data_IF_299830665699
#
_entry.id   IF_299830665699
#
_cell.length_a   1.000
_cell.length_b   1.000
_cell.length_c   1.000
_cell.angle_alpha   90.00
_cell.angle_beta   90.00
_cell.angle_gamma   90.00
#
_symmetry.space_group_name_H-M   'P 1'
#
loop_
_entity.id
_entity.type
_entity.pdbx_description
1 polymer ?
#
# COMPACT_ATOMS: atom_id res chain seq x y z
N UNK A 1 -11.98 2.47 -8.15
CA UNK A 1 -11.02 2.19 -6.96
C UNK A 1 -10.72 0.71 -7.01
N UNK A 2 -9.33 -0.01 -6.94
CA UNK A 2 -8.97 -1.29 -6.73
C UNK A 2 -8.42 -1.34 -5.24
N UNK A 3 -8.33 -2.98 -5.12
CA UNK A 3 -7.92 -3.09 -3.79
C UNK A 3 -7.11 -4.29 -4.15
N UNK A 4 -5.58 -4.10 -3.64
CA UNK A 4 -4.62 -4.87 -3.25
C UNK A 4 -4.29 -5.36 -2.24
N UNK A 5 -3.69 -6.67 -1.92
CA UNK A 5 -3.29 -7.37 -0.87
C UNK A 5 -1.83 -6.57 -0.62
N UNK A 6 -1.78 -6.46 1.06
CA UNK A 6 -0.22 -6.24 1.37
C UNK A 6 -0.20 -7.79 1.71
N UNK A 7 0.76 -8.50 0.75
CA UNK A 7 1.62 -9.31 0.81
C UNK A 7 2.58 -10.00 2.23
N UNK A 8 3.32 -9.37 2.63
CA UNK A 8 4.01 -8.54 3.76
C UNK A 8 4.85 -7.58 3.77
N UNK A 9 5.59 -7.94 4.96
CA UNK A 9 6.37 -6.60 4.79
C UNK A 9 7.34 -6.66 6.36
N UNK A 10 8.49 -5.50 6.35
CA UNK A 10 10.04 -5.94 7.25
C UNK A 10 10.06 -4.84 7.99
N UNK A 11 11.09 -4.90 8.67
CA UNK A 11 10.87 -3.45 9.76
C UNK A 11 9.87 -3.50 10.85
N UNK A 12 9.77 -2.51 10.88
CA UNK A 12 8.20 -2.27 12.33
C UNK A 12 7.20 -2.81 11.45
N UNK A 13 6.84 -3.23 9.99
CA UNK A 13 5.54 -3.65 9.70
C UNK A 13 6.19 -5.13 9.47
N UNK A 14 6.90 -6.08 10.29
CA UNK A 14 7.26 -7.24 9.92
C UNK A 14 5.81 -8.20 10.22
N UNK A 15 5.82 -9.39 9.91
CA UNK A 15 4.57 -9.86 9.74
C UNK A 15 3.23 -8.65 9.29
N UNK A 16 3.48 -7.90 8.67
CA UNK A 16 2.51 -7.33 8.26
C UNK A 16 1.21 -8.06 7.27
N UNK A 17 0.20 -7.36 7.03
CA UNK A 17 -1.25 -7.57 6.79
C UNK A 17 -2.42 -6.47 6.53
N UNK A 18 -2.90 -6.78 5.62
CA UNK A 18 -3.86 -5.96 5.61
C UNK A 18 -4.36 -5.51 3.59
N UNK A 19 -4.72 -4.23 3.42
CA UNK A 19 -4.91 -3.88 1.71
C UNK A 19 -4.59 -2.41 1.77
N UNK A 20 -4.55 -2.21 0.70
CA UNK A 20 -4.49 -1.09 -0.61
C UNK A 20 -5.32 -0.91 -1.14
N UNK A 21 -5.97 0.60 -1.46
CA UNK A 21 -7.46 1.14 -2.11
C UNK A 21 -6.61 2.09 -3.08
N UNK A 22 -6.15 1.43 -4.21
CA UNK A 22 -5.57 2.55 -5.32
C UNK A 22 -7.05 3.15 -6.06
N UNK A 23 -6.78 4.40 -6.30
CA UNK A 23 -7.65 5.09 -6.63
C UNK A 23 -6.79 6.02 -7.85
N UNK A 24 -6.97 5.65 -9.18
CA UNK A 24 -6.17 6.82 -10.32
C UNK A 24 -6.81 7.91 -10.65
N UNK A 25 -6.41 9.20 -10.23
CA UNK A 25 -6.53 10.59 -10.42
C UNK A 25 -6.24 11.15 -11.63
N UNK A 26 -5.01 10.86 -12.23
CA UNK A 26 -5.21 10.77 -13.84
C UNK A 26 -4.46 10.01 -14.43
N UNK A 27 -4.46 9.66 -15.59
CA UNK A 27 -3.69 9.25 -16.67
C UNK A 27 -3.29 9.17 -18.22
N UNK A 28 -2.02 9.82 -18.45
CA UNK A 28 -1.82 10.92 -20.04
C UNK A 28 -1.38 9.56 -20.40
N UNK A 29 -2.48 9.03 -21.31
CA UNK A 29 -1.67 7.45 -22.28
C UNK A 29 -0.51 8.35 -23.51
N UNK A 30 -0.62 9.45 -23.77
CA UNK A 30 0.90 9.47 -24.62
C UNK A 30 2.33 9.65 -23.95
N UNK A 31 2.34 10.22 -22.42
CA UNK A 31 3.62 10.18 -21.79
C UNK A 31 3.95 8.71 -21.33
N UNK A 32 2.33 8.41 -20.62
CA UNK A 32 2.03 6.83 -19.79
C UNK A 32 2.50 7.51 -18.55
N UNK A 33 2.26 8.26 -17.87
CA UNK A 33 2.32 9.38 -16.60
C UNK A 33 1.15 9.17 -15.81
N UNK A 34 0.81 8.28 -14.56
CA UNK A 34 -0.28 8.47 -13.68
C UNK A 34 -0.31 9.21 -12.62
N UNK A 35 -1.22 9.81 -12.11
CA UNK A 35 -1.40 9.96 -10.32
C UNK A 35 -2.19 9.43 -9.70
N UNK A 36 -1.46 8.31 -8.56
CA UNK A 36 -2.39 7.16 -8.52
C UNK A 36 -2.52 6.85 -6.87
N UNK A 37 -3.36 7.94 -5.85
CA UNK A 37 -3.94 7.74 -4.55
C UNK A 37 -3.65 6.39 -3.82
N UNK A 38 -3.39 6.24 -3.03
CA UNK A 38 -3.06 4.46 -2.18
C UNK A 38 -3.81 5.36 -0.70
N UNK A 39 -4.72 4.47 -0.64
CA UNK A 39 -4.95 4.75 1.10
C UNK A 39 -4.48 2.82 1.53
N UNK A 40 -3.59 2.92 2.72
CA UNK A 40 -3.49 1.95 3.16
C UNK A 40 -4.06 1.27 4.03
N UNK A 41 -4.42 0.36 4.58
CA UNK A 41 -4.63 -0.40 6.23
C UNK A 41 -3.77 -1.57 6.83
N UNK A 42 -2.49 -1.21 7.50
CA UNK A 42 -1.72 -2.10 7.42
C UNK A 42 -2.13 -2.31 9.35
N UNK A 43 -1.98 -3.67 9.30
CA UNK A 43 -2.14 -4.06 10.77
C UNK A 43 -0.44 -5.18 10.49
N UNK A 44 0.10 -4.46 11.64
CA UNK A 44 1.43 -5.19 12.24
C UNK A 44 1.58 -5.20 13.44
N UNK A 45 2.55 -6.45 13.94
CA UNK A 45 3.15 -6.62 15.31
C UNK A 45 3.92 -5.87 15.29
N UNK A 46 3.97 -4.86 16.84
CA UNK A 46 5.09 -3.90 17.28
C UNK A 46 6.07 -4.69 17.95
N UNK A 47 7.47 -4.69 17.95
CA UNK A 47 8.07 -5.29 18.84
C UNK A 47 8.38 -3.97 19.43
N UNK A 48 8.73 -4.02 20.65
CA UNK A 48 9.29 -3.25 21.68
C UNK A 48 10.33 -3.85 22.32
N UNK A 49 12.06 -3.97 21.97
CA UNK A 49 12.33 -4.43 22.55
C UNK A 49 13.15 -3.79 23.96
N UNK A 50 12.73 -4.45 24.69
CA UNK A 50 13.08 -4.29 26.16
C UNK A 50 14.85 -4.67 26.37
#
# INVERSE_FOLDING_TARGET
>A
VREMPIVGGSGLFRLARGYALARTHSFDLKTGNAVVEYNVTVLHLGTVSL
#
